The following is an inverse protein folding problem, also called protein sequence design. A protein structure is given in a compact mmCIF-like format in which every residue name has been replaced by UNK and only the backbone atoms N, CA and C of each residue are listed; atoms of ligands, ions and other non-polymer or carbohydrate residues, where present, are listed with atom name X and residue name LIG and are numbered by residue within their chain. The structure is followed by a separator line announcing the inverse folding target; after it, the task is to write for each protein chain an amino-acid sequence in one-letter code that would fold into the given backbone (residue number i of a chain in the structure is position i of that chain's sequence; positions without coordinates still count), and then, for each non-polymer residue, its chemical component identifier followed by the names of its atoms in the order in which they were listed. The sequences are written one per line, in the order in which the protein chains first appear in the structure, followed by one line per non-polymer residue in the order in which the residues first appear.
data_IF_816819692177
#
_entry.id   IF_816819692177
#
_cell.length_a   1.000
_cell.length_b   1.000
_cell.length_c   1.000
_cell.angle_alpha   90.00
_cell.angle_beta   90.00
_cell.angle_gamma   90.00
#
_symmetry.space_group_name_H-M   'P 1'
#
loop_
_entity.id
_entity.type
_entity.pdbx_description
1 polymer ?
#
# COMPACT_ATOMS: atom_id res chain seq x y z
N UNK A 1 -9.04 -30.26 27.44
CA UNK A 1 -8.66 -29.10 27.09
C UNK A 1 -9.47 -27.46 27.28
N UNK A 2 -9.12 -26.96 28.36
CA UNK A 2 -10.23 -26.19 28.71
C UNK A 2 -10.11 -25.14 27.64
N UNK A 3 -11.41 -24.99 26.87
CA UNK A 3 -12.03 -23.78 25.83
C UNK A 3 -11.57 -22.06 26.49
N UNK A 4 -10.63 -21.77 26.22
CA UNK A 4 -10.52 -20.53 27.19
C UNK A 4 -11.60 -19.43 26.31
N UNK A 5 -12.54 -18.80 27.15
CA UNK A 5 -13.80 -18.11 26.44
C UNK A 5 -13.38 -16.51 25.73
N UNK A 6 -12.18 -16.48 26.20
CA UNK A 6 -11.41 -15.09 25.43
C UNK A 6 -11.22 -15.26 23.86
N UNK A 7 -10.37 -16.80 24.41
CA UNK A 7 -9.62 -17.36 22.94
C UNK A 7 -11.10 -17.37 21.68
N UNK A 8 -12.13 -17.77 22.39
CA UNK A 8 -13.05 -17.80 21.08
C UNK A 8 -14.37 -16.45 21.29
N UNK A 9 -14.07 -15.87 21.39
CA UNK A 9 -14.16 -14.57 21.29
C UNK A 9 -14.05 -13.64 20.46
N UNK A 10 -12.24 -13.91 20.55
CA UNK A 10 -11.44 -13.40 19.04
C UNK A 10 -12.03 -14.16 18.52
N UNK A 11 -11.95 -15.46 18.26
CA UNK A 11 -12.32 -16.13 16.95
C UNK A 11 -13.74 -16.00 16.34
N UNK A 12 -14.60 -15.69 16.97
CA UNK A 12 -16.11 -15.60 16.62
C UNK A 12 -16.48 -13.87 16.00
N UNK A 13 -15.11 -13.32 15.86
CA UNK A 13 -15.28 -11.76 15.97
C UNK A 13 -15.34 -11.30 14.33
N UNK A 14 -14.89 -12.69 13.33
CA UNK A 14 -14.74 -12.63 11.85
C UNK A 14 -15.06 -14.09 11.33
N UNK A 15 -16.82 -14.24 11.17
CA UNK A 15 -16.93 -15.46 10.30
C UNK A 15 -16.28 -15.77 9.10
N UNK A 16 -15.51 -16.83 8.55
CA UNK A 16 -15.51 -17.18 7.56
C UNK A 16 -16.66 -17.11 6.35
N UNK A 17 -16.78 -16.23 5.81
CA UNK A 17 -17.12 -16.19 4.44
C UNK A 17 -17.84 -17.40 4.04
N UNK A 18 -18.98 -18.00 3.26
CA UNK A 18 -19.56 -18.77 3.02
C UNK A 18 -19.79 -19.20 1.04
N UNK A 19 -19.18 -17.67 1.05
CA UNK A 19 -18.95 -17.20 -0.44
C UNK A 19 -17.99 -16.18 -0.66
N UNK A 20 -17.08 -16.41 -1.71
CA UNK A 20 -15.98 -15.31 -2.42
C UNK A 20 -16.07 -14.22 -3.55
N UNK A 21 -16.59 -13.61 -3.23
CA UNK A 21 -17.02 -12.61 -4.87
C UNK A 21 -15.19 -12.46 -4.85
N UNK A 22 -15.52 -12.11 -6.39
CA UNK A 22 -14.34 -11.19 -7.48
C UNK A 22 -14.48 -9.50 -7.33
N UNK A 23 -12.89 -9.15 -6.62
CA UNK A 23 -12.96 -7.47 -6.77
C UNK A 23 -12.20 -7.17 -7.32
N UNK A 24 -11.75 -7.90 -8.65
CA UNK A 24 -11.07 -7.46 -9.70
C UNK A 24 -12.06 -6.60 -10.59
N UNK A 25 -12.74 -5.71 -10.65
CA UNK A 25 -13.65 -5.07 -11.72
C UNK A 25 -13.01 -3.66 -12.01
N UNK A 26 -13.63 -3.13 -13.74
CA UNK A 26 -13.34 -2.16 -14.18
C UNK A 26 -13.05 -0.92 -13.30
N UNK A 27 -13.76 -0.75 -12.37
CA UNK A 27 -13.76 0.00 -11.29
C UNK A 27 -12.34 0.29 -10.56
N UNK A 28 -12.22 -1.06 -9.58
CA UNK A 28 -10.75 -1.27 -9.13
C UNK A 28 -10.10 -1.22 -10.15
N UNK A 29 -9.61 -1.28 -11.50
CA UNK A 29 -8.68 -1.09 -12.58
C UNK A 29 -8.71 0.91 -12.94
N UNK A 30 -9.27 1.52 -12.75
CA UNK A 30 -9.91 2.76 -13.07
C UNK A 30 -8.60 3.13 -11.53
N UNK A 31 -8.98 2.92 -10.38
CA UNK A 31 -8.58 3.28 -8.80
C UNK A 31 -7.57 2.93 -9.28
N UNK A 32 -6.76 1.78 -9.77
CA UNK A 32 -5.37 1.45 -9.31
C UNK A 32 -4.72 2.64 -10.61
N UNK A 33 -5.46 2.89 -11.71
CA UNK A 33 -4.71 4.04 -12.49
C UNK A 33 -4.34 4.78 -11.47
N UNK A 34 -5.58 5.37 -10.61
CA UNK A 34 -5.17 6.80 -9.90
C UNK A 34 -4.11 6.84 -8.81
N UNK A 35 -4.40 5.75 -8.15
CA UNK A 35 -3.39 5.22 -7.58
C UNK A 35 -2.07 5.42 -8.24
N UNK A 36 -1.37 4.84 -9.22
CA UNK A 36 -0.69 4.91 -10.01
C UNK A 36 0.10 6.21 -10.53
N UNK A 37 -0.79 6.82 -11.11
CA UNK A 37 -0.51 8.22 -11.51
C UNK A 37 -0.29 9.67 -10.98
N UNK A 38 -1.25 8.93 -9.62
CA UNK A 38 -1.54 10.32 -8.76
C UNK A 38 -1.08 10.11 -7.10
N UNK A 39 -0.88 9.27 -6.65
CA UNK A 39 -0.52 8.92 -5.12
C UNK A 39 1.38 8.76 -5.49
N UNK A 40 1.65 7.56 -6.57
CA UNK A 40 3.38 7.41 -6.59
C UNK A 40 3.94 8.75 -6.77
N UNK A 41 3.93 9.18 -7.87
CA UNK A 41 4.21 10.77 -7.78
C UNK A 41 4.07 11.30 -6.83
N UNK A 42 3.05 11.42 -6.43
CA UNK A 42 2.98 12.59 -5.17
C UNK A 42 4.09 12.25 -3.78
N UNK A 43 4.26 11.05 -3.52
CA UNK A 43 4.48 10.15 -2.41
C UNK A 43 5.85 10.59 -2.73
N UNK A 44 6.46 10.49 -4.18
CA UNK A 44 7.64 10.35 -4.13
C UNK A 44 8.56 11.96 -3.99
N UNK A 45 7.26 12.61 -4.44
CA UNK A 45 7.17 14.53 -4.41
C UNK A 45 7.64 14.72 -2.97
N UNK A 46 6.46 14.38 -2.58
CA UNK A 46 6.54 14.75 -0.84
C UNK A 46 7.89 14.30 -0.18
N UNK A 47 8.40 12.95 -0.52
CA UNK A 47 9.23 12.05 0.03
C UNK A 47 10.94 12.71 -0.22
N UNK A 48 11.12 13.64 -1.16
CA UNK A 48 12.22 14.50 -1.76
C UNK A 48 12.02 15.79 -1.00
N UNK A 49 10.77 16.65 -0.75
CA UNK A 49 10.84 17.73 -0.65
C UNK A 49 10.95 18.04 1.22
N UNK A 50 10.16 17.13 1.68
CA UNK A 50 10.00 17.36 3.45
C UNK A 50 10.71 16.20 3.75
N UNK A 51 11.28 14.85 3.23
CA UNK A 51 11.84 13.66 3.64
C UNK A 51 10.97 12.93 4.42
N UNK A 52 9.52 13.22 4.38
CA UNK A 52 9.22 11.90 4.45
C UNK A 52 7.75 11.60 3.57
N UNK A 53 7.40 10.25 3.46
CA UNK A 53 6.14 10.23 2.42
C UNK A 53 4.59 10.62 3.18
N UNK A 54 3.83 10.22 2.38
CA UNK A 54 2.47 10.79 3.01
C UNK A 54 1.56 10.07 4.15
N UNK A 55 2.66 8.79 4.39
CA UNK A 55 2.49 8.15 5.50
C UNK A 55 1.18 6.74 5.32
N UNK A 56 1.55 6.07 6.00
CA UNK A 56 -0.10 5.01 6.38
C UNK A 56 -1.38 5.14 5.92
N UNK A 57 -1.55 6.51 6.57
CA UNK A 57 -3.09 6.82 6.72
C UNK A 57 -3.31 7.31 5.11
N UNK A 58 -2.31 7.55 4.83
CA UNK A 58 -2.90 8.19 2.92
C UNK A 58 -3.22 7.37 2.42
N UNK A 59 -3.15 5.66 2.65
CA UNK A 59 -3.82 4.82 1.73
C UNK A 59 -5.81 4.98 2.19
N UNK A 60 -6.28 5.14 3.22
CA UNK A 60 -7.69 5.29 3.71
C UNK A 60 -7.83 6.53 2.84
N UNK A 61 -7.29 7.56 3.16
CA UNK A 61 -7.62 8.74 2.36
C UNK A 61 -7.55 8.66 1.24
N UNK A 62 -6.98 8.05 0.24
CA UNK A 62 -7.84 7.71 -1.38
C UNK A 62 -8.70 7.01 -1.29
N UNK A 63 -8.66 5.76 -0.70
CA UNK A 63 -9.60 4.92 -0.86
C UNK A 63 -11.15 5.54 -0.35
N UNK A 64 -11.21 6.59 0.89
CA UNK A 64 -12.64 7.32 0.94
C UNK A 64 -12.88 8.65 -0.22
N UNK A 65 -11.63 8.98 -0.47
CA UNK A 65 -11.65 9.93 -1.80
C UNK A 65 -12.50 9.31 -3.01
N UNK A 66 -12.00 7.72 -3.65
CA UNK A 66 -12.02 7.16 -4.64
C UNK A 66 -13.39 6.70 -4.49
N UNK A 67 -14.00 6.37 -3.17
CA UNK A 67 -15.63 6.01 -2.64
C UNK A 67 -16.37 7.24 -3.03
N UNK A 68 -16.01 8.12 -2.78
CA UNK A 68 -16.71 9.60 -2.68
C UNK A 68 -16.95 9.58 -3.98
N UNK A 69 -15.53 9.56 -4.73
CA UNK A 69 -15.87 10.03 -6.03
C UNK A 69 -16.83 9.02 -6.96
N UNK A 70 -16.78 7.92 -6.60
CA UNK A 70 -17.42 6.85 -7.43
C UNK A 70 -19.27 7.31 -7.13
N UNK A 71 -19.42 7.83 -5.34
CA UNK A 71 -20.56 7.83 -5.19
C UNK A 71 -21.06 9.22 -5.42
N UNK A 72 -20.47 10.08 -6.21
CA UNK A 72 -20.56 11.37 -7.17
C UNK A 72 -20.61 10.91 -8.65
N UNK A 73 -20.23 9.78 -8.98
CA UNK A 73 -20.67 9.45 -10.18
C UNK A 73 -21.90 8.16 -10.11
N UNK A 74 -22.47 8.37 -9.21
CA UNK A 74 -23.98 7.54 -9.21
C UNK A 74 -23.21 5.88 -9.33
N UNK A 75 -21.66 5.09 -9.06
CA UNK A 75 -21.33 4.51 -9.14
C UNK A 75 -21.46 3.73 -7.45
N UNK A 76 -21.85 2.16 -7.29
CA UNK A 76 -21.03 1.98 -5.51
C UNK A 76 -20.04 1.27 -6.07
N UNK A 77 -18.98 0.98 -5.06
CA UNK A 77 -18.26 0.09 -4.99
C UNK A 77 -18.38 -0.94 -3.42
N UNK A 78 -18.43 -2.24 -4.16
CA UNK A 78 -18.29 -3.66 -3.71
C UNK A 78 -17.25 -3.60 -2.58
N UNK A 79 -17.26 -4.44 -1.18
CA UNK A 79 -16.03 -4.68 -0.84
C UNK A 79 -15.51 -4.95 -0.81
N UNK A 80 -15.14 -5.77 -1.93
CA UNK A 80 -14.48 -6.17 -2.40
C UNK A 80 -13.40 -5.54 -3.55
N UNK A 81 -13.79 -4.64 -4.07
CA UNK A 81 -13.13 -3.62 -4.73
C UNK A 81 -12.15 -2.93 -3.98
N UNK A 82 -12.76 -2.41 -2.89
CA UNK A 82 -12.59 -1.60 -2.04
C UNK A 82 -11.45 -2.22 -1.43
N UNK A 83 -11.40 -3.47 -0.96
CA UNK A 83 -10.20 -4.17 -0.28
C UNK A 83 -8.80 -4.49 -1.55
N UNK A 84 -9.37 -4.47 -2.79
CA UNK A 84 -8.40 -4.56 -3.95
C UNK A 84 -7.91 -3.25 -4.29
N UNK A 85 -8.39 -2.48 -4.24
CA UNK A 85 -7.91 -0.87 -4.13
C UNK A 85 -7.00 -0.70 -2.73
N UNK A 86 -7.51 -1.28 -1.48
CA UNK A 86 -5.97 -1.12 -0.38
C UNK A 86 -5.24 -1.63 -0.69
N UNK A 87 -5.08 -2.85 -0.70
CA UNK A 87 -4.01 -3.65 -0.92
C UNK A 87 -3.03 -2.98 -2.22
N UNK A 88 -3.84 -2.64 -3.29
CA UNK A 88 -2.81 -1.85 -4.54
C UNK A 88 -2.51 -0.58 -3.62
N UNK A 89 -2.96 0.60 -3.40
CA UNK A 89 -2.37 1.32 -2.75
C UNK A 89 -1.15 1.07 -1.63
N UNK A 90 -1.45 0.23 -0.82
CA UNK A 90 -0.56 -0.17 -0.19
C UNK A 90 1.21 -0.60 -0.66
N UNK A 91 0.76 -1.83 -1.88
CA UNK A 91 2.00 -2.12 -2.61
C UNK A 91 2.57 -0.78 -3.08
N UNK A 92 2.03 -0.44 -3.74
CA UNK A 92 2.26 1.70 -4.83
C UNK A 92 2.95 1.99 -3.43
N UNK A 93 2.65 2.41 -2.23
CA UNK A 93 3.13 2.79 -1.37
C UNK A 93 4.30 2.47 -1.04
N UNK A 94 4.30 1.39 -0.94
CA UNK A 94 5.97 0.70 -0.09
C UNK A 94 6.71 0.69 -1.21
N UNK A 95 6.85 1.63 -2.76
CA UNK A 95 7.40 2.41 -3.90
C UNK A 95 8.96 1.83 -4.09
N UNK A 96 9.04 0.36 -4.67
CA UNK A 96 10.09 -0.25 -4.43
C UNK A 96 11.06 0.31 -5.28
N UNK A 97 11.12 1.54 -6.42
CA UNK A 97 11.70 2.16 -6.90
C UNK A 97 11.92 3.53 -6.56
N UNK A 98 11.64 4.03 -5.20
CA UNK A 98 11.36 5.31 -4.81
C UNK A 98 12.73 5.96 -4.58
N UNK A 99 13.94 4.98 -4.07
CA UNK A 99 15.26 5.11 -3.51
C UNK A 99 15.67 5.83 -5.11
N UNK A 100 16.06 5.53 -6.53
CA UNK A 100 16.43 5.37 -7.48
C UNK A 100 16.49 7.11 -7.65
N UNK A 101 15.58 7.62 -7.68
CA UNK A 101 15.64 9.30 -7.87
C UNK A 101 16.40 9.88 -7.31
N UNK A 102 16.14 9.55 -5.59
CA UNK A 102 17.40 9.76 -4.70
C UNK A 102 18.73 9.76 -4.70
N UNK A 103 19.23 8.47 -5.28
CA UNK A 103 20.13 8.40 -5.25
C UNK A 103 21.13 8.88 -6.76
N UNK A 104 20.49 9.35 -7.49
CA UNK A 104 20.29 9.80 -8.89
C UNK A 104 20.89 11.29 -8.21
N UNK A 105 19.60 12.27 -7.64
CA UNK A 105 20.11 13.29 -6.83
C UNK A 105 21.72 13.58 -5.82
N UNK A 106 21.22 12.45 -4.87
CA UNK A 106 22.57 12.28 -4.24
C UNK A 106 24.19 12.67 -5.22
N UNK A 107 23.92 11.59 -5.91
CA UNK A 107 25.21 11.84 -6.91
C UNK A 107 25.57 13.07 -7.68
N UNK A 108 24.22 13.54 -7.90
CA UNK A 108 24.34 15.42 -8.90
C UNK A 108 24.70 15.83 -8.48
N UNK A 109 24.23 16.02 -6.42
CA UNK A 109 24.08 17.25 -5.85
C UNK A 109 25.35 18.13 -5.78
N UNK A 110 25.27 19.57 -5.17
CA UNK A 110 26.48 20.10 -4.90
C UNK A 110 27.02 19.83 -3.47
N UNK A 111 26.14 19.40 -2.83
CA UNK A 111 26.98 19.12 -1.47
C UNK A 111 28.33 17.65 -1.44
N UNK A 112 27.34 16.95 -2.31
CA UNK A 112 28.14 16.02 -2.85
C UNK A 112 29.59 15.91 -3.37
N UNK A 113 29.50 17.16 -4.23
CA UNK A 113 30.34 17.26 -5.52
C UNK A 113 31.78 18.05 -4.41
N UNK A 114 31.02 18.97 -3.49
CA UNK A 114 32.03 20.26 -2.85
C UNK A 114 32.69 19.32 -1.46
N UNK A 115 32.22 17.77 -1.06
CA UNK A 115 32.88 17.47 -0.33
C UNK A 115 34.01 16.09 -0.75
N UNK A 116 33.94 16.58 -2.36
CA UNK A 116 34.69 15.27 -2.92
C UNK A 116 34.23 13.78 -2.74
N UNK A 117 32.81 13.72 -2.63
CA UNK A 117 31.94 12.35 -2.08
C UNK A 117 31.90 11.65 -3.95
N UNK A 118 31.50 12.62 -4.52
CA UNK A 118 31.04 11.85 -5.92
C UNK A 118 31.79 10.71 -6.62
N UNK A 119 33.18 10.67 -6.52
CA UNK A 119 33.56 9.31 -6.71
C UNK A 119 33.68 7.91 -6.01
N UNK A 120 32.95 8.36 -4.60
CA UNK A 120 33.05 7.23 -3.52
C UNK A 120 31.92 6.84 -3.50
N UNK A 121 30.67 7.21 -3.92
CA UNK A 121 29.38 6.71 -4.67
C UNK A 121 29.67 5.42 -5.70
N UNK A 122 29.31 4.03 -5.09
CA UNK A 122 29.91 3.37 -6.34
C UNK A 122 28.73 3.39 -7.55
N UNK A 123 29.20 2.75 -8.39
CA UNK A 123 28.07 2.96 -9.59
C UNK A 123 26.77 2.06 -9.45
N UNK A 124 26.39 0.71 -8.50
CA UNK A 124 25.73 -0.04 -8.10
C UNK A 124 24.64 0.79 -7.43
N UNK A 125 25.20 2.07 -6.82
CA UNK A 125 23.79 2.70 -6.22
C UNK A 125 23.10 3.78 -7.29
N UNK A 126 24.00 4.07 -8.17
CA UNK A 126 23.79 5.08 -9.01
C UNK A 126 25.06 5.17 -10.14
N UNK A 127 24.31 5.52 -11.32
CA UNK A 127 25.52 5.97 -12.72
C UNK A 127 26.29 7.48 -11.59
N UNK A 128 27.21 7.39 -12.64
CA UNK A 128 28.11 8.52 -12.56
C UNK A 128 27.93 9.83 -13.10
N UNK A 129 28.09 11.03 -12.32
CA UNK A 129 28.40 12.36 -13.05
C UNK A 129 28.74 12.42 -14.69
N UNK A 130 28.08 12.32 -15.68
CA UNK A 130 28.18 12.02 -17.27
C UNK A 130 28.14 10.99 -17.72
N UNK A 131 27.05 10.20 -17.07
CA UNK A 131 26.20 9.01 -17.92
C UNK A 131 25.33 9.48 -18.59
N UNK A 132 24.70 8.97 -20.10
CA UNK A 132 23.73 9.36 -21.02
C UNK A 132 22.43 9.12 -19.83
N UNK A 133 22.46 8.15 -19.66
CA UNK A 133 20.84 8.23 -18.63
C UNK A 133 20.35 9.25 -17.85
N UNK A 134 21.30 10.76 -18.18
CA UNK A 134 20.78 11.73 -16.97
C UNK A 134 20.65 12.90 -18.00
N UNK A 135 20.89 12.63 -18.74
CA UNK A 135 20.44 13.42 -20.44
C UNK A 135 19.33 12.87 -20.69
N UNK A 136 18.69 11.28 -20.97
CA UNK A 136 18.00 10.87 -21.39
C UNK A 136 16.42 11.00 -20.40
N UNK A 137 17.08 11.23 -19.06
CA UNK A 137 16.06 11.43 -18.07
C UNK A 137 15.23 10.02 -18.09
N UNK A 138 15.93 8.94 -18.47
CA UNK A 138 15.35 7.52 -17.68
C UNK A 138 15.86 6.35 -17.23
N UNK A 139 15.51 5.92 -16.44
CA UNK A 139 16.03 4.57 -15.52
C UNK A 139 15.93 3.44 -16.65
N UNK A 140 15.38 3.17 -17.73
CA UNK A 140 15.85 2.46 -18.84
C UNK A 140 16.78 2.59 -19.98
N UNK A 141 17.85 2.65 -19.06
CA UNK A 141 19.67 3.13 -19.81
C UNK A 141 20.04 1.95 -19.25
N UNK A 142 21.43 1.10 -19.87
CA UNK A 142 22.26 -0.13 -19.31
C UNK A 142 22.75 0.54 -18.38
N UNK A 143 23.27 1.51 -17.68
CA UNK A 143 23.99 2.28 -16.79
C UNK A 143 22.97 2.11 -14.90
N UNK A 144 21.48 1.98 -15.40
CA UNK A 144 20.85 1.82 -13.84
C UNK A 144 20.79 0.44 -14.00
N UNK A 145 21.04 -0.36 -14.89
CA UNK A 145 20.75 -1.71 -14.51
C UNK A 145 21.21 -2.53 -13.64
N UNK A 146 22.23 -2.27 -12.98
CA UNK A 146 23.18 -3.12 -12.32
C UNK A 146 22.20 -2.47 -10.53
N UNK A 147 21.90 -1.41 -10.61
CA UNK A 147 21.24 -0.61 -9.49
C UNK A 147 19.74 -1.55 -9.28
N UNK A 148 19.13 -1.58 -10.32
CA UNK A 148 17.83 -1.91 -10.53
C UNK A 148 17.62 -3.43 -10.04
N UNK A 149 18.81 -4.02 -10.61
CA UNK A 149 18.73 -5.60 -10.65
C UNK A 149 19.18 -5.67 -8.80
N UNK A 150 20.06 -5.22 -8.19
CA UNK A 150 20.21 -5.18 -6.69
C UNK A 150 19.07 -5.06 -5.87
N UNK A 151 18.67 -3.54 -6.19
CA UNK A 151 17.42 -3.22 -6.06
C UNK A 151 16.46 -4.11 -5.89
N UNK A 152 15.95 -4.98 -6.87
CA UNK A 152 14.89 -6.13 -6.88
C UNK A 152 15.11 -7.39 -6.18
N UNK A 153 16.72 -7.35 -6.51
CA UNK A 153 16.60 -8.68 -5.38
C UNK A 153 17.01 -8.44 -3.92
N UNK A 154 16.75 -7.09 -3.70
CA UNK A 154 16.57 -6.48 -2.46
C UNK A 154 15.02 -6.94 -1.67
N UNK A 155 14.14 -6.64 -2.51
CA UNK A 155 13.05 -6.31 -2.46
C UNK A 155 12.87 -8.42 -2.38
N UNK A 156 13.47 -9.16 -3.46
CA UNK A 156 12.66 -10.72 -3.72
C UNK A 156 13.49 -10.99 -1.69
N UNK A 157 14.82 -10.85 -1.40
CA UNK A 157 14.91 -11.33 -0.15
C UNK A 157 13.70 -10.56 1.17
N UNK A 158 13.49 -8.97 1.21
CA UNK A 158 12.06 -8.88 1.93
C UNK A 158 11.25 -9.56 2.15
N UNK A 159 10.59 -9.97 0.46
CA UNK A 159 9.61 -10.58 0.48
C UNK A 159 9.66 -12.08 0.92
N UNK A 160 11.15 -12.64 0.83
CA UNK A 160 11.50 -13.75 1.58
C UNK A 160 11.61 -13.78 2.57
N UNK A 161 11.97 -12.56 3.84
CA UNK A 161 11.79 -12.31 5.16
C UNK A 161 10.71 -12.43 5.52
N UNK A 162 9.62 -11.75 4.80
CA UNK A 162 8.13 -11.16 5.35
C UNK A 162 7.51 -11.99 5.24
N UNK A 163 7.44 -12.98 4.48
CA UNK A 163 6.36 -14.08 4.17
C UNK A 163 7.23 -15.23 4.99
N UNK A 164 8.46 -15.58 4.90
CA UNK A 164 9.46 -16.72 5.69
C UNK A 164 9.25 -16.27 7.21
N UNK A 165 9.52 -15.60 7.58
CA UNK A 165 9.65 -15.16 8.81
C UNK A 165 7.91 -15.48 9.92
N UNK A 166 7.12 -14.02 8.80
CA UNK A 166 5.63 -14.27 9.24
C UNK A 166 5.69 -15.21 9.12
N UNK A 167 5.41 -16.46 7.97
CA UNK A 167 4.78 -17.48 8.11
C UNK A 167 4.88 -18.57 8.96
N UNK A 168 6.72 -18.41 9.33
CA UNK A 168 6.85 -19.74 9.99
C UNK A 168 6.35 -19.10 11.69
N UNK A 169 6.60 -17.96 12.28
CA UNK A 169 5.99 -17.45 13.37
C UNK A 169 4.45 -17.92 13.43
N UNK A 170 3.86 -17.35 12.28
CA UNK A 170 2.38 -17.64 12.24
C UNK A 170 2.04 -19.46 12.82
N UNK A 171 2.94 -20.64 11.79
CA UNK A 171 2.87 -21.89 12.09
C UNK A 171 2.76 -22.17 13.54
N UNK A 172 3.96 -21.34 14.05
CA UNK A 172 4.24 -21.89 15.38
C UNK A 172 3.07 -21.47 16.33
N UNK A 173 2.86 -20.14 16.55
CA UNK A 173 1.85 -19.66 17.59
C UNK A 173 0.13 -20.07 17.13
N UNK A 174 0.05 -20.66 16.11
CA UNK A 174 -1.45 -21.19 15.19
C UNK A 174 -1.22 -22.35 15.34
N UNK A 175 -0.10 -23.93 14.97
CA UNK A 175 -0.42 -24.50 14.99
C UNK A 175 0.28 -25.75 16.64
N UNK A 176 1.05 -24.83 16.89
CA UNK A 176 1.48 -25.77 18.54
C UNK A 176 0.72 -24.95 19.74
N UNK A 177 0.90 -23.44 19.45
CA UNK A 177 0.19 -23.03 20.61
C UNK A 177 -1.43 -22.33 20.84
N UNK A 178 -2.07 -22.69 19.03
CA UNK A 178 -2.88 -23.18 19.01
C UNK A 178 -3.90 -21.43 19.35
N UNK A 179 -3.08 -20.10 19.43
CA UNK A 179 -3.78 -18.88 20.11
C UNK A 179 -4.16 -18.28 18.98
N UNK A 180 -5.68 -17.82 18.89
CA UNK A 180 -6.16 -17.14 18.00
C UNK A 180 -5.01 -15.58 17.61
N UNK A 181 -5.22 -15.13 16.21
CA UNK A 181 -4.44 -14.42 15.62
C UNK A 181 -4.84 -12.36 16.15
N UNK A 182 -3.91 -12.17 17.26
CA UNK A 182 -4.12 -10.80 18.12
C UNK A 182 -4.68 -9.60 17.06
N UNK A 183 -4.01 -9.57 15.59
CA UNK A 183 -4.09 -8.30 15.05
C UNK A 183 -5.06 -8.70 13.51
N UNK A 184 -4.98 -10.07 12.98
CA UNK A 184 -5.52 -10.14 11.34
C UNK A 184 -7.28 -9.20 11.58
N UNK A 185 -8.16 -9.78 12.77
CA UNK A 185 -9.51 -9.50 12.69
C UNK A 185 -9.54 -7.24 12.73
N UNK A 186 -8.44 -7.06 13.29
CA UNK A 186 -8.81 -5.19 13.72
C UNK A 186 -8.69 -4.96 11.80
N UNK A 187 -7.46 -5.63 11.15
CA UNK A 187 -7.30 -4.78 10.17
C UNK A 187 -8.72 -5.53 8.84
N UNK A 188 -9.12 -6.21 9.08
CA UNK A 188 -10.19 -6.56 8.24
C UNK A 188 -11.42 -6.02 8.58
N UNK A 189 -11.79 -5.80 9.79
CA UNK A 189 -12.88 -5.31 10.39
C UNK A 189 -13.01 -3.74 9.68
N UNK A 190 -11.77 -3.26 10.20
CA UNK A 190 -10.94 -1.62 9.56
C UNK A 190 -11.48 -1.78 7.88
N UNK A 191 -11.59 -2.54 7.14
CA UNK A 191 -11.37 -2.67 5.74
C UNK A 191 -13.29 -2.82 5.35
N UNK A 192 -13.42 -3.73 6.38
CA UNK A 192 -15.41 -3.83 5.94
C UNK A 192 -15.80 -2.97 6.71
N UNK A 193 -15.88 -1.90 7.95
CA UNK A 193 -16.13 -1.01 8.23
C UNK A 193 -16.21 0.16 7.33
N UNK A 194 -15.39 0.47 6.77
CA UNK A 194 -15.13 1.73 5.48
C UNK A 194 -15.77 0.86 3.97
N UNK A 195 -16.17 -0.14 3.58
CA UNK A 195 -17.04 -1.04 2.78
C UNK A 195 -18.37 -0.52 2.99
N UNK A 196 -18.93 -0.90 4.31
CA UNK A 196 -20.32 -0.85 4.77
C UNK A 196 -20.81 0.92 5.32
N UNK A 197 -19.51 1.22 5.44
CA UNK A 197 -20.07 3.01 5.31
C UNK A 197 -20.24 3.65 4.11
N UNK A 198 -19.85 2.76 3.18
CA UNK A 198 -19.83 3.45 1.50
C UNK A 198 -21.40 2.70 1.00
N UNK A 199 -21.86 1.48 2.26
CA UNK A 199 -22.97 0.38 1.79
C UNK A 199 -24.21 1.07 2.64
N UNK A 200 -24.13 2.20 3.62
CA UNK A 200 -25.51 2.47 3.94
C UNK A 200 -25.76 3.17 3.67
N UNK A 201 -26.59 3.53 2.46
CA UNK A 201 -27.61 3.92 1.55
C UNK A 201 -29.24 2.95 2.35
N UNK A 202 -29.04 1.80 2.46
CA UNK A 202 -30.20 0.82 3.00
C UNK A 202 -30.01 1.14 4.77
N UNK A 203 -31.74 1.62 4.73
CA UNK A 203 -32.28 2.07 6.27
C UNK A 203 -31.89 3.45 7.12
N UNK A 204 -32.03 4.17 6.11
CA UNK A 204 -32.26 5.38 6.77
C UNK A 204 -33.90 5.94 6.30
N UNK A 205 -34.50 4.71 7.58
CA UNK A 205 -36.08 4.77 7.23
C UNK A 205 -35.90 6.08 8.33
N UNK A 206 -35.13 6.63 9.08
CA UNK A 206 -35.20 7.57 10.50
C UNK A 206 -35.07 8.93 9.43
N UNK A 207 -34.74 8.96 8.57
CA UNK A 207 -34.32 10.73 7.82
C UNK A 207 -35.72 10.81 7.37
N UNK A 208 -36.60 9.85 6.68
CA UNK A 208 -38.29 9.99 6.36
C UNK A 208 -38.98 10.56 7.15
N UNK A 209 -38.54 9.91 8.58
CA UNK A 209 -39.90 9.74 9.86
C UNK A 209 -38.90 11.06 10.65
N UNK A 210 -37.75 11.90 10.01
CA UNK A 210 -37.59 12.93 10.33
C UNK A 210 -37.62 14.00 9.81
N UNK A 211 -38.40 14.81 8.49
CA UNK A 211 -38.46 14.97 7.87
C UNK A 211 -40.18 14.82 7.22
N UNK A 212 -40.60 14.12 7.92
CA UNK A 212 -42.33 13.99 7.60
C UNK A 212 -43.21 14.82 8.79
N UNK A 213 -41.97 14.71 9.79
CA UNK A 213 -42.60 15.08 11.09
C UNK A 213 -42.33 16.00 11.47
N UNK A 214 -42.28 17.28 10.17
CA UNK A 214 -42.45 18.88 11.03
C UNK A 214 -43.12 19.34 10.41
#
# INVERSE_FOLDING_TARGET
MYEDKELKEYRDLLPPPAQFEEGFSWKSMVGALFIGFLMMPGSMYLGLVIGHGIGPAARWVTIILFAEMAKRSYTQLRQQEIFVLYYMAGAAMASPFSGLLWNQYLVQSEAARMLGLTPYIPEWVAPQPGSDSFLERTFFHRDWLVPILLMIGFELIQAVDHFGLGYALYRFTSDVEKLPFPMAPVGALGTMALAESAEKRETSWKWRVFSIGG
#
